data_IF_632902587906
#
_entry.id   IF_632902587906
#
_cell.length_a   1.000
_cell.length_b   1.000
_cell.length_c   1.000
_cell.angle_alpha   90.00
_cell.angle_beta   90.00
_cell.angle_gamma   90.00
#
_symmetry.space_group_name_H-M   'P 1'
#
loop_
_entity.id
_entity.type
_entity.pdbx_description
1 polymer ?
#
# COMPACT_ATOMS: atom_id res chain seq x y z
N UNK A 1 -29.10 36.47 32.39
CA UNK A 1 -29.63 36.81 30.60
C UNK A 1 -28.89 36.16 29.94
N UNK A 2 -29.96 35.38 28.67
CA UNK A 2 -28.90 34.72 27.99
C UNK A 2 -27.93 35.21 26.94
N UNK A 3 -26.36 34.79 26.63
CA UNK A 3 -26.11 35.25 26.13
C UNK A 3 -26.36 34.92 24.54
N UNK A 4 -25.67 36.12 23.37
CA UNK A 4 -25.79 35.36 22.09
C UNK A 4 -24.16 36.16 21.43
N UNK A 5 -24.25 35.53 20.19
CA UNK A 5 -23.12 35.09 19.51
C UNK A 5 -23.38 35.29 18.00
N UNK A 6 -22.58 36.60 17.74
CA UNK A 6 -22.47 36.69 16.23
C UNK A 6 -22.05 35.79 15.01
N UNK A 7 -23.08 35.05 14.06
CA UNK A 7 -22.66 33.99 13.37
C UNK A 7 -22.00 34.42 11.79
N UNK A 8 -22.39 36.16 11.62
CA UNK A 8 -21.76 36.56 10.50
C UNK A 8 -21.28 38.11 11.08
N UNK A 9 -21.10 39.40 10.35
CA UNK A 9 -20.60 40.79 10.51
C UNK A 9 -22.20 41.12 10.61
N UNK A 10 -21.99 41.92 11.91
CA UNK A 10 -23.44 42.77 11.88
C UNK A 10 -23.00 44.13 12.34
N UNK A 11 -23.18 45.24 11.82
CA UNK A 11 -22.25 46.22 12.23
C UNK A 11 -20.73 46.32 12.62
N UNK A 12 -20.61 46.56 13.76
CA UNK A 12 -19.57 46.38 14.36
C UNK A 12 -18.92 44.94 15.38
N UNK A 13 -20.42 44.53 14.93
CA UNK A 13 -20.03 43.04 15.56
C UNK A 13 -19.38 42.09 14.63
N UNK A 14 -17.87 41.21 14.89
CA UNK A 14 -17.82 40.20 14.02
C UNK A 14 -17.92 38.56 14.42
N UNK A 15 -17.85 37.84 13.31
CA UNK A 15 -18.38 36.44 13.65
C UNK A 15 -17.49 35.67 14.69
N UNK A 16 -18.60 35.42 15.69
CA UNK A 16 -17.56 34.67 16.88
C UNK A 16 -17.82 35.82 18.12
N UNK A 17 -17.96 37.33 18.09
CA UNK A 17 -18.59 38.87 18.90
C UNK A 17 -19.52 38.32 19.72
N UNK A 18 -19.45 38.41 21.00
CA UNK A 18 -20.73 38.18 21.66
C UNK A 18 -21.36 39.58 21.85
N UNK A 19 -22.62 39.77 21.81
CA UNK A 19 -23.49 40.50 21.39
C UNK A 19 -24.02 41.54 22.24
N UNK A 20 -23.74 42.41 22.82
CA UNK A 20 -24.30 43.16 23.75
C UNK A 20 -24.91 44.96 23.89
N UNK A 21 -25.41 45.22 24.41
CA UNK A 21 -26.31 46.52 24.33
C UNK A 21 -27.16 46.46 22.98
N UNK A 22 -27.83 45.63 22.80
CA UNK A 22 -29.12 45.58 21.99
C UNK A 22 -30.38 45.41 21.97
N UNK A 23 -31.52 46.13 21.61
CA UNK A 23 -32.90 45.60 22.32
C UNK A 23 -33.36 44.68 22.21
N UNK A 24 -34.46 43.95 23.05
CA UNK A 24 -34.99 42.62 22.89
C UNK A 24 -35.56 42.13 21.32
N UNK A 25 -35.69 43.06 20.89
CA UNK A 25 -36.69 43.27 19.69
C UNK A 25 -35.83 43.02 18.39
N UNK A 26 -34.87 43.99 18.78
CA UNK A 26 -33.75 43.28 18.11
C UNK A 26 -32.43 41.98 18.05
N UNK A 27 -32.63 41.41 18.96
CA UNK A 27 -32.26 40.34 19.30
C UNK A 27 -33.03 39.09 18.88
N UNK A 28 -34.35 39.45 19.23
CA UNK A 28 -35.25 38.55 18.65
C UNK A 28 -35.64 38.59 16.55
N UNK A 29 -35.63 39.42 16.27
CA UNK A 29 -35.19 40.09 14.68
C UNK A 29 -33.80 38.95 14.19
N UNK A 30 -32.92 39.43 14.83
CA UNK A 30 -31.72 38.66 14.64
C UNK A 30 -31.48 36.93 15.06
N UNK A 31 -32.22 36.72 16.09
CA UNK A 31 -32.10 35.06 16.25
C UNK A 31 -32.80 35.14 15.29
N UNK A 32 -33.96 35.09 14.42
CA UNK A 32 -35.05 34.41 13.83
C UNK A 32 -34.76 34.42 12.22
N UNK A 33 -33.49 35.87 11.99
CA UNK A 33 -33.27 35.62 10.62
C UNK A 33 -31.73 34.74 10.69
N UNK A 34 -31.33 34.06 12.00
CA UNK A 34 -29.90 33.07 11.99
C UNK A 34 -28.65 34.16 11.76
N UNK A 35 -28.53 35.69 11.91
CA UNK A 35 -27.53 36.48 12.05
C UNK A 35 -27.02 36.31 13.59
N UNK A 36 -27.70 36.01 14.77
CA UNK A 36 -27.10 35.75 15.77
C UNK A 36 -27.82 34.17 16.32
N UNK A 37 -26.64 33.59 17.57
CA UNK A 37 -27.55 31.89 18.08
C UNK A 37 -27.08 32.67 19.57
N UNK A 38 -28.23 31.72 20.46
CA UNK A 38 -27.79 31.62 21.76
C UNK A 38 -26.63 31.01 21.97
N UNK A 39 -25.42 32.04 23.14
CA UNK A 39 -23.99 31.01 23.06
C UNK A 39 -24.58 29.52 24.34
N UNK A 40 -23.97 28.35 23.49
CA UNK A 40 -23.68 27.70 23.63
C UNK A 40 -22.47 27.12 24.10
N UNK A 41 -21.98 26.32 25.59
CA UNK A 41 -20.58 25.99 25.70
C UNK A 41 -20.31 25.13 24.82
N UNK A 42 -18.71 25.60 24.09
CA UNK A 42 -18.35 24.34 23.24
C UNK A 42 -18.56 22.95 23.68
N UNK A 43 -19.33 22.06 23.03
CA UNK A 43 -19.62 21.15 23.36
C UNK A 43 -17.70 20.48 23.07
N UNK A 44 -17.28 20.01 24.41
CA UNK A 44 -15.81 19.15 24.15
C UNK A 44 -16.43 18.02 22.44
N UNK A 45 -15.33 18.11 21.74
CA UNK A 45 -14.78 17.19 20.88
C UNK A 45 -14.71 15.53 21.36
N UNK A 46 -15.68 15.14 21.36
CA UNK A 46 -15.93 13.92 21.33
C UNK A 46 -14.77 12.76 21.08
N UNK A 47 -14.21 12.13 21.84
CA UNK A 47 -12.90 11.64 20.87
C UNK A 47 -13.84 10.41 20.01
N UNK A 48 -13.94 11.26 18.34
CA UNK A 48 -13.97 10.50 17.50
C UNK A 48 -13.28 9.35 17.54
N UNK A 49 -13.38 8.00 17.62
CA UNK A 49 -11.87 6.95 17.28
C UNK A 49 -11.09 7.10 16.26
N UNK A 50 -11.07 8.39 15.35
CA UNK A 50 -10.08 8.72 14.37
C UNK A 50 -8.88 8.47 15.44
N UNK A 51 -8.54 8.78 16.59
CA UNK A 51 -7.35 8.14 16.97
C UNK A 51 -6.75 6.89 17.44
N UNK A 52 -7.62 5.84 18.07
CA UNK A 52 -7.36 4.16 17.87
C UNK A 52 -7.62 3.73 16.38
N UNK A 53 -8.21 4.76 15.23
CA UNK A 53 -8.20 4.25 13.48
C UNK A 53 -6.67 4.27 12.97
N UNK A 54 -6.31 5.84 13.78
CA UNK A 54 -5.08 6.07 12.77
C UNK A 54 -3.32 4.99 13.51
N UNK A 55 -3.90 4.90 15.21
CA UNK A 55 -3.05 3.91 15.31
C UNK A 55 -3.29 2.58 14.70
N UNK A 56 -4.19 1.88 14.39
CA UNK A 56 -4.46 0.41 13.89
C UNK A 56 -3.78 0.94 12.38
N UNK A 57 -4.43 1.76 11.65
CA UNK A 57 -3.64 1.99 9.94
C UNK A 57 -2.01 2.00 10.18
N UNK A 58 -1.78 2.70 10.89
CA UNK A 58 -0.26 2.81 11.28
C UNK A 58 0.40 1.65 11.42
N UNK A 59 -0.46 0.45 12.28
CA UNK A 59 0.43 -1.02 12.32
C UNK A 59 0.39 -1.95 11.29
N UNK A 60 -0.94 -1.63 10.78
CA UNK A 60 -1.36 -2.58 9.23
C UNK A 60 -0.05 -2.23 8.43
N UNK A 61 0.08 -0.69 8.35
CA UNK A 61 0.65 -0.15 7.16
C UNK A 61 2.56 -0.78 7.56
N UNK A 62 2.97 -0.64 8.72
CA UNK A 62 4.03 -1.31 8.99
C UNK A 62 4.17 -3.12 8.74
N UNK A 63 2.95 -4.03 9.11
CA UNK A 63 3.24 -5.13 9.03
C UNK A 63 3.47 -5.42 7.22
N UNK A 64 2.42 -4.68 6.63
CA UNK A 64 2.41 -4.60 5.10
C UNK A 64 3.97 -4.08 4.51
N UNK A 65 4.76 -3.57 5.18
CA UNK A 65 6.27 -2.81 4.70
C UNK A 65 7.07 -4.11 4.93
N UNK A 66 7.04 -5.12 6.17
CA UNK A 66 7.51 -6.03 6.50
C UNK A 66 7.37 -7.45 5.50
N UNK A 67 5.99 -7.33 5.23
CA UNK A 67 5.85 -8.77 4.34
C UNK A 67 6.06 -8.06 2.96
N UNK A 68 6.37 -7.29 2.76
CA UNK A 68 6.68 -6.70 1.31
C UNK A 68 8.54 -6.79 0.80
N UNK A 69 9.59 -6.75 2.30
CA UNK A 69 11.06 -6.78 2.23
C UNK A 69 10.80 -8.84 2.61
N UNK A 70 10.46 -9.15 3.01
CA UNK A 70 10.36 -10.42 3.08
C UNK A 70 9.86 -11.38 1.39
N UNK A 71 8.85 -10.78 0.93
CA UNK A 71 8.44 -11.04 -0.71
C UNK A 71 9.84 -10.99 -1.63
N UNK A 72 10.05 -9.22 -1.62
CA UNK A 72 11.08 -9.28 -2.61
C UNK A 72 12.17 -9.87 -2.06
N UNK A 73 12.83 -10.15 -1.10
CA UNK A 73 14.11 -10.82 -0.54
C UNK A 73 13.92 -12.24 -1.47
N UNK A 74 12.76 -13.33 -1.05
CA UNK A 74 12.31 -14.24 -1.47
C UNK A 74 12.30 -14.26 -3.34
N UNK A 75 11.58 -13.74 -4.18
CA UNK A 75 11.72 -13.48 -5.19
C UNK A 75 13.55 -13.55 -6.09
N UNK A 76 14.23 -12.78 -5.14
CA UNK A 76 15.20 -12.63 -5.51
C UNK A 76 16.34 -13.68 -5.32
N UNK A 77 15.88 -14.15 -4.47
CA UNK A 77 15.97 -15.95 -4.16
C UNK A 77 15.88 -16.84 -5.27
N UNK A 78 14.79 -16.72 -5.46
CA UNK A 78 14.07 -17.18 -6.29
C UNK A 78 14.62 -17.10 -8.14
N UNK A 79 14.58 -16.06 -8.56
CA UNK A 79 14.93 -15.90 -9.92
C UNK A 79 16.68 -16.07 -10.13
N UNK A 80 17.60 -16.13 -8.52
CA UNK A 80 18.80 -16.48 -8.71
C UNK A 80 19.08 -17.87 -9.29
N UNK A 81 17.86 -18.66 -8.42
CA UNK A 81 17.66 -20.68 -8.50
C UNK A 81 17.61 -20.25 -9.71
N UNK A 82 16.60 -19.62 -10.40
CA UNK A 82 16.01 -19.85 -11.63
C UNK A 82 17.26 -19.66 -12.77
N UNK A 83 18.25 -18.42 -12.31
CA UNK A 83 19.43 -18.40 -13.69
C UNK A 83 20.40 -19.99 -13.57
N UNK A 84 20.46 -20.02 -12.39
CA UNK A 84 21.18 -21.16 -11.88
C UNK A 84 21.14 -22.92 -12.19
N UNK A 85 19.83 -22.85 -12.01
CA UNK A 85 18.85 -24.34 -12.89
C UNK A 85 18.83 -24.09 -14.51
N UNK A 86 18.69 -23.02 -15.02
CA UNK A 86 18.76 -22.46 -16.48
C UNK A 86 19.99 -22.90 -17.35
N UNK A 87 21.45 -22.79 -16.09
CA UNK A 87 22.41 -22.79 -16.62
C UNK A 87 23.03 -24.64 -16.67
N UNK A 88 22.88 -24.85 -15.69
CA UNK A 88 22.77 -26.36 -15.78
C UNK A 88 22.23 -27.27 -16.17
N UNK A 89 20.74 -26.99 -16.48
CA UNK A 89 19.81 -27.70 -17.81
C UNK A 89 20.75 -27.88 -19.47
N UNK A 90 21.12 -26.03 -19.64
CA UNK A 90 21.98 -26.11 -20.79
C UNK A 90 23.35 -27.04 -20.77
N UNK A 91 24.08 -27.54 -19.47
CA UNK A 91 25.14 -27.96 -18.98
C UNK A 91 24.70 -29.47 -19.61
N UNK A 92 24.29 -29.60 -18.71
CA UNK A 92 23.29 -31.54 -19.07
C UNK A 92 22.49 -31.36 -20.43
N UNK A 93 22.21 -30.59 -20.93
CA UNK A 93 21.65 -30.73 -22.35
C UNK A 93 23.22 -31.27 -23.51
N UNK A 94 24.06 -30.49 -23.31
CA UNK A 94 25.19 -30.39 -24.13
C UNK A 94 26.08 -31.79 -23.92
N UNK A 95 26.10 -31.94 -22.38
CA UNK A 95 26.35 -33.49 -22.06
C UNK A 95 25.92 -34.58 -23.00
N UNK A 96 24.39 -34.38 -22.52
CA UNK A 96 24.03 -35.65 -23.10
C UNK A 96 24.17 -35.63 -24.99
N UNK A 97 23.86 -34.74 -25.07
CA UNK A 97 24.21 -34.54 -26.98
C UNK A 97 25.62 -35.02 -27.20
N UNK A 98 26.86 -34.49 -26.92
CA UNK A 98 28.18 -35.13 -26.58
C UNK A 98 27.90 -36.86 -26.45
N UNK A 99 27.99 -37.22 -25.44
CA UNK A 99 27.54 -38.84 -25.41
C UNK A 99 26.80 -39.89 -26.17
N UNK A 100 26.03 -39.07 -26.65
CA UNK A 100 24.77 -39.61 -27.70
C UNK A 100 25.59 -39.74 -28.97
N UNK A 101 26.55 -38.58 -29.10
CA UNK A 101 27.88 -38.48 -30.53
C UNK A 101 28.41 -39.70 -30.38
N UNK A 102 29.23 -39.73 -28.92
CA UNK A 102 30.33 -40.47 -28.71
C UNK A 102 29.72 -42.03 -28.77
N UNK A 103 28.82 -42.23 -28.47
CA UNK A 103 27.50 -43.76 -28.37
C UNK A 103 27.45 -44.02 -29.62
N UNK A 104 27.48 -42.79 -30.56
CA UNK A 104 26.95 -43.39 -31.99
C UNK A 104 28.24 -43.87 -32.85
N UNK A 105 29.34 -42.95 -32.58
CA UNK A 105 30.59 -43.21 -33.08
C UNK A 105 31.05 -44.87 -32.87
N UNK A 106 30.96 -44.68 -31.29
CA UNK A 106 31.64 -46.18 -30.96
C UNK A 106 30.55 -47.14 -31.12
N UNK A 107 29.48 -47.34 -31.76
CA UNK A 107 28.79 -47.81 -32.38
C UNK A 107 28.58 -48.36 -33.41
N UNK A 108 29.10 -47.19 -34.61
CA UNK A 108 29.96 -47.65 -35.77
C UNK A 108 30.90 -47.97 -36.26
N UNK A 109 31.95 -47.93 -35.13
CA UNK A 109 33.39 -48.40 -35.57
C UNK A 109 32.94 -49.86 -34.96
N UNK A 110 32.36 -50.82 -33.98
CA UNK A 110 31.90 -51.97 -33.49
C UNK A 110 31.48 -52.43 -35.10
N UNK A 111 30.61 -52.17 -35.51
CA UNK A 111 29.62 -52.46 -36.77
C UNK A 111 30.69 -53.40 -38.06
N UNK A 112 31.66 -51.83 -38.25
CA UNK A 112 32.70 -51.93 -38.93
C UNK A 112 34.14 -52.76 -38.41
N UNK A 113 34.12 -53.05 -37.83
CA UNK A 113 35.31 -54.28 -36.98
C UNK A 113 34.71 -55.71 -37.23
N UNK A 114 33.17 -55.34 -36.51
CA UNK A 114 32.44 -57.21 -36.78
C UNK A 114 32.12 -57.81 -38.28
N UNK A 115 32.62 -57.07 -39.34
CA UNK A 115 32.15 -57.12 -40.49
C UNK A 115 33.45 -57.98 -41.14
N UNK A 116 33.54 -59.33 -41.29
CA UNK A 116 34.90 -59.90 -41.99
C UNK A 116 35.45 -59.04 -42.54
N UNK A 117 36.86 -59.09 -42.60
CA UNK A 117 37.48 -58.96 -44.06
C UNK A 117 37.52 -59.77 -45.02
N UNK A 118 36.60 -60.32 -45.68
CA UNK A 118 36.37 -61.61 -46.55
C UNK A 118 36.24 -60.53 -48.40
N UNK A 119 37.76 -60.81 -48.52
CA UNK A 119 38.19 -61.14 -49.82
C UNK A 119 39.59 -60.83 -50.12
#
# INVERSE_FOLDING_TARGET
MPKYTAKQSIGHFMPGDEIKGLDAKRIQALLASGAIEEYQEPEEQKEDGTTARLASLAAEVAELKANEEILIAGKDKADAEVVELKTKVAELEKAVADSQAALKKATAEAKKAATPADK
#
